data_IF_605092405197
#
_entry.id   IF_605092405197
#
_cell.length_a   1.000
_cell.length_b   1.000
_cell.length_c   1.000
_cell.angle_alpha   90.00
_cell.angle_beta   90.00
_cell.angle_gamma   90.00
#
_symmetry.space_group_name_H-M   'P 1'
#
loop_
_entity.id
_entity.type
_entity.pdbx_description
1 polymer ?
#
# COMPACT_ATOMS: atom_id res chain seq x y z
N UNK A 1 8.73 20.06 7.59
CA UNK A 1 9.95 20.74 7.89
C UNK A 1 11.09 21.31 6.20
N UNK A 2 11.00 20.49 5.86
CA UNK A 2 11.91 20.35 4.80
C UNK A 2 11.54 20.83 3.44
N UNK A 3 10.47 20.37 2.57
CA UNK A 3 9.65 21.59 1.55
C UNK A 3 8.69 22.59 1.93
N UNK A 4 8.64 22.63 3.31
CA UNK A 4 7.57 23.74 3.12
C UNK A 4 5.93 23.66 2.76
N UNK A 5 5.61 22.43 2.94
CA UNK A 5 4.06 22.07 2.35
C UNK A 5 3.25 22.73 3.58
N UNK A 6 3.61 22.46 4.44
CA UNK A 6 2.54 22.58 5.46
C UNK A 6 2.70 24.40 5.85
N UNK A 7 3.65 24.83 5.49
CA UNK A 7 3.34 26.51 5.02
C UNK A 7 2.23 27.54 4.73
N UNK A 8 1.84 26.79 3.79
CA UNK A 8 0.61 27.48 3.12
C UNK A 8 -0.89 26.38 4.02
N UNK A 9 -0.19 25.51 4.23
CA UNK A 9 -1.86 24.62 4.90
C UNK A 9 -1.28 23.58 6.04
N UNK A 10 -1.74 24.84 7.09
CA UNK A 10 -1.29 24.12 8.12
C UNK A 10 -1.52 22.67 8.75
N UNK A 11 -2.89 22.16 8.20
CA UNK A 11 -3.80 21.28 8.74
C UNK A 11 -3.14 20.40 7.61
N UNK A 12 -2.05 20.01 7.08
CA UNK A 12 -1.46 19.17 6.04
C UNK A 12 -0.16 18.46 6.67
N UNK A 13 0.15 18.29 7.84
CA UNK A 13 1.26 17.53 7.78
C UNK A 13 1.71 16.13 6.86
N UNK A 14 2.58 16.21 6.24
CA UNK A 14 3.31 15.15 5.44
C UNK A 14 4.09 14.33 5.70
N UNK A 15 5.06 15.12 6.54
CA UNK A 15 6.49 14.40 7.59
C UNK A 15 5.95 13.84 8.45
N UNK A 16 6.53 12.63 8.79
CA UNK A 16 6.23 12.12 10.05
C UNK A 16 7.83 11.22 10.67
N UNK A 17 8.00 10.63 11.30
CA UNK A 17 9.00 10.01 12.06
C UNK A 17 8.64 8.70 12.45
N UNK A 18 9.22 7.80 12.30
CA UNK A 18 9.36 6.44 12.55
C UNK A 18 10.44 5.60 12.97
N UNK A 19 10.38 4.18 13.62
CA UNK A 19 11.41 3.79 14.60
C UNK A 19 11.50 2.51 13.26
N UNK A 20 12.76 2.41 13.19
CA UNK A 20 13.02 1.03 11.79
C UNK A 20 14.29 0.80 12.95
N UNK A 21 14.16 -0.86 13.20
CA UNK A 21 15.50 -1.33 14.16
C UNK A 21 15.45 -0.47 15.43
N UNK A 22 16.70 -0.17 15.49
CA UNK A 22 16.89 0.92 16.96
C UNK A 22 16.84 2.47 16.53
N UNK A 23 16.46 2.43 15.48
CA UNK A 23 17.04 4.13 14.58
C UNK A 23 15.63 4.36 15.12
N UNK A 24 15.47 5.58 14.70
CA UNK A 24 14.56 6.97 14.14
C UNK A 24 15.16 7.44 12.90
N UNK A 25 13.88 8.12 11.62
CA UNK A 25 13.71 7.80 10.31
C UNK A 25 12.59 9.30 9.99
N UNK A 26 12.99 10.20 9.64
CA UNK A 26 12.28 10.93 9.06
C UNK A 26 11.94 10.79 7.95
N UNK A 27 10.49 10.58 7.48
CA UNK A 27 10.00 10.76 5.14
C UNK A 27 8.63 11.43 5.49
N UNK A 28 9.00 12.21 4.34
CA UNK A 28 7.73 13.30 3.65
C UNK A 28 7.12 12.45 2.42
N UNK A 29 6.09 12.55 2.83
CA UNK A 29 5.28 12.08 1.78
C UNK A 29 4.17 12.96 0.52
N UNK A 30 5.04 14.02 0.82
CA UNK A 30 5.13 15.45 -0.18
C UNK A 30 6.36 15.19 -1.36
N UNK A 31 7.50 15.67 -0.45
CA UNK A 31 8.28 15.52 -1.38
C UNK A 31 9.45 14.27 -1.59
N UNK A 32 9.18 13.34 -0.65
CA UNK A 32 9.85 12.04 -0.96
C UNK A 32 11.38 11.86 -0.07
N UNK A 33 11.32 13.27 0.61
CA UNK A 33 12.72 13.27 1.34
C UNK A 33 12.84 12.05 2.46
N UNK A 34 13.71 11.28 2.61
CA UNK A 34 14.02 10.45 3.56
C UNK A 34 15.52 10.85 4.51
N UNK A 35 15.32 10.74 5.97
CA UNK A 35 16.44 11.04 6.35
C UNK A 35 16.41 10.60 7.78
N UNK A 36 17.99 9.93 8.15
CA UNK A 36 17.67 9.54 9.65
C UNK A 36 17.60 10.21 10.70
N UNK A 37 17.59 10.15 11.74
CA UNK A 37 16.51 11.43 12.74
C UNK A 37 17.66 12.09 12.95
N UNK A 38 19.14 11.55 13.15
CA UNK A 38 20.47 12.33 13.22
C UNK A 38 20.81 13.02 12.03
N UNK A 39 20.42 13.21 10.60
CA UNK A 39 20.41 13.97 9.19
C UNK A 39 19.43 14.82 9.91
N UNK A 40 18.12 14.51 9.92
CA UNK A 40 16.91 15.66 10.16
C UNK A 40 17.37 17.09 10.68
N UNK A 41 18.04 16.06 11.71
CA UNK A 41 18.57 17.33 13.36
C UNK A 41 19.79 18.05 12.92
N UNK A 42 20.25 17.60 12.00
CA UNK A 42 21.63 18.36 11.36
C UNK A 42 21.08 19.61 10.40
N UNK A 43 20.17 19.50 9.75
CA UNK A 43 19.16 20.22 9.04
C UNK A 43 18.60 21.36 9.40
N UNK A 44 17.77 21.03 10.69
CA UNK A 44 17.06 21.58 11.39
C UNK A 44 17.37 22.18 12.57
N UNK A 45 17.92 21.73 13.20
CA UNK A 45 18.69 22.46 14.56
C UNK A 45 20.25 21.53 14.55
N UNK A 46 21.12 22.19 14.67
CA UNK A 46 22.35 22.24 14.64
C UNK A 46 23.18 22.20 16.20
N UNK A 47 22.16 22.43 16.80
CA UNK A 47 22.73 22.62 18.42
C UNK A 47 22.21 20.90 18.90
N UNK A 48 20.53 21.36 18.49
CA UNK A 48 20.16 19.80 18.94
C UNK A 48 20.83 18.22 18.42
N UNK A 49 21.07 18.70 17.05
CA UNK A 49 21.53 17.60 16.73
C UNK A 49 23.49 17.18 17.22
N UNK A 50 24.12 18.55 18.04
CA UNK A 50 25.41 17.55 18.75
C UNK A 50 25.07 17.19 19.66
N UNK A 51 24.01 17.83 20.86
CA UNK A 51 23.42 17.12 21.96
C UNK A 51 22.98 15.18 21.30
N UNK A 52 22.11 15.04 20.36
CA UNK A 52 22.06 14.05 20.29
C UNK A 52 22.92 13.00 19.66
N UNK A 53 23.78 13.44 18.99
CA UNK A 53 25.09 12.97 18.62
C UNK A 53 25.89 12.14 20.05
N UNK A 54 25.87 12.95 20.71
CA UNK A 54 26.21 12.84 22.05
C UNK A 54 25.99 12.34 23.19
N UNK A 55 24.71 11.72 22.84
CA UNK A 55 23.88 10.83 24.01
C UNK A 55 24.10 9.75 23.67
N UNK A 56 23.72 9.41 22.28
CA UNK A 56 24.13 8.14 21.70
C UNK A 56 25.36 7.62 21.24
N UNK A 57 26.71 8.43 21.94
CA UNK A 57 27.91 8.01 21.67
C UNK A 57 28.00 7.53 23.61
N UNK A 58 27.30 8.35 24.44
CA UNK A 58 27.39 8.11 25.50
C UNK A 58 26.45 6.67 25.97
N UNK A 59 25.32 6.19 25.17
CA UNK A 59 24.63 5.17 25.29
C UNK A 59 25.52 3.70 24.59
N UNK A 60 26.53 4.39 24.05
CA UNK A 60 27.52 2.88 23.46
C UNK A 60 26.84 3.18 21.99
N UNK A 61 25.88 3.83 21.39
CA UNK A 61 25.07 3.21 19.92
C UNK A 61 25.55 3.14 18.92
N UNK A 62 26.43 4.19 18.75
CA UNK A 62 27.78 4.73 18.11
C UNK A 62 28.96 4.62 18.77
N UNK A 63 30.25 3.90 17.49
CA UNK A 63 31.59 4.23 17.59
C UNK A 63 32.08 2.73 17.66
N UNK A 64 33.36 2.57 17.82
CA UNK A 64 33.88 1.41 17.91
C UNK A 64 33.13 0.55 19.16
N UNK A 65 32.93 0.37 19.65
CA UNK A 65 31.99 -0.20 21.02
C UNK A 65 30.43 -0.21 21.04
N UNK A 66 30.26 0.19 19.71
CA UNK A 66 28.55 0.17 19.54
C UNK A 66 28.48 -1.58 19.42
N UNK A 67 27.19 -2.11 20.74
CA UNK A 67 27.19 -3.22 21.03
C UNK A 67 26.38 -3.63 19.29
N UNK A 68 26.92 -4.91 18.66
CA UNK A 68 26.61 -5.87 18.02
C UNK A 68 24.90 -6.08 18.73
N UNK A 69 23.96 -5.90 18.14
CA UNK A 69 22.43 -6.71 18.60
C UNK A 69 22.79 -8.41 18.80
N UNK A 70 22.71 -8.62 19.63
CA UNK A 70 22.63 -10.38 20.02
C UNK A 70 22.04 -10.68 18.57
N UNK A 71 22.40 -11.73 17.93
CA UNK A 71 21.56 -12.29 16.77
C UNK A 71 20.43 -13.48 17.86
N UNK A 72 19.76 -12.75 17.92
CA UNK A 72 18.62 -14.24 18.42
C UNK A 72 17.70 -14.39 16.76
N UNK A 73 18.50 -15.93 16.60
CA UNK A 73 17.94 -16.74 16.12
C UNK A 73 16.68 -17.07 16.26
N UNK A 74 15.52 -16.72 16.65
CA UNK A 74 14.45 -16.93 16.51
C UNK A 74 13.80 -17.55 15.03
N UNK A 75 13.84 -19.23 15.20
CA UNK A 75 13.17 -19.89 14.43
C UNK A 75 12.05 -19.50 14.05
N UNK A 76 11.77 -18.34 12.98
CA UNK A 76 10.34 -18.25 12.84
C UNK A 76 9.40 -19.41 13.28
N UNK A 77 8.27 -19.44 13.77
CA UNK A 77 7.55 -19.86 13.77
C UNK A 77 6.53 -20.21 12.40
N UNK A 78 6.79 -21.49 11.76
CA UNK A 78 6.12 -21.48 10.37
C UNK A 78 4.79 -21.18 10.85
N UNK A 79 4.75 -19.58 10.28
CA UNK A 79 3.39 -19.35 10.09
C UNK A 79 2.58 -19.86 9.38
N UNK A 80 1.76 -21.07 10.11
CA UNK A 80 1.31 -21.57 9.14
C UNK A 80 0.16 -20.93 7.89
N UNK A 81 0.11 -21.61 6.92
CA UNK A 81 -0.14 -21.09 5.66
C UNK A 81 -1.91 -20.73 6.23
N UNK A 82 -2.25 -19.34 6.00
CA UNK A 82 -3.57 -18.99 6.22
C UNK A 82 -4.29 -19.61 5.48
N UNK A 83 -4.77 -20.93 5.64
CA UNK A 83 -5.84 -20.98 4.80
C UNK A 83 -6.94 -20.96 4.44
N UNK A 84 -7.64 -20.44 3.37
CA UNK A 84 -9.12 -20.04 2.68
C UNK A 84 -10.00 -20.03 3.72
N UNK A 85 -9.82 -21.27 4.46
CA UNK A 85 -10.71 -21.56 5.72
C UNK A 85 -10.60 -20.48 6.42
N UNK A 86 -9.67 -19.65 6.89
CA UNK A 86 -9.70 -18.74 8.07
C UNK A 86 -10.09 -17.64 8.05
N UNK A 87 -9.98 -16.83 6.43
CA UNK A 87 -10.49 -16.15 6.00
C UNK A 87 -12.09 -16.07 5.86
N UNK A 88 -12.70 -17.08 5.45
CA UNK A 88 -13.39 -17.59 5.07
C UNK A 88 -14.79 -17.44 6.57
N UNK A 89 -13.76 -17.52 7.52
CA UNK A 89 -14.13 -17.96 9.40
C UNK A 89 -14.25 -16.38 9.55
N UNK A 90 -13.82 -15.29 8.84
CA UNK A 90 -13.58 -13.93 9.32
C UNK A 90 -14.13 -13.10 8.76
N UNK A 91 -14.56 -13.23 7.79
CA UNK A 91 -15.44 -12.26 6.22
C UNK A 91 -16.19 -12.88 5.42
N UNK A 92 -16.95 -12.21 4.82
CA UNK A 92 -17.88 -12.47 3.55
C UNK A 92 -17.64 -12.37 2.35
N UNK A 93 -17.55 -13.19 1.41
CA UNK A 93 -17.54 -13.03 -0.06
C UNK A 93 -18.41 -12.42 -0.40
N UNK A 94 -18.32 -11.42 -1.12
CA UNK A 94 -19.12 -10.39 -1.66
C UNK A 94 -20.11 -11.10 -3.02
N UNK A 95 -19.44 -11.78 -3.73
CA UNK A 95 -20.41 -12.86 -4.54
C UNK A 95 -21.52 -13.81 -3.83
N UNK A 96 -21.23 -14.17 -2.62
CA UNK A 96 -21.99 -14.78 -1.41
C UNK A 96 -23.33 -13.98 -0.63
N UNK A 97 -22.88 -12.97 -0.80
CA UNK A 97 -23.78 -11.99 0.07
C UNK A 97 -25.34 -11.61 -0.50
N UNK A 98 -26.35 -11.17 -0.12
CA UNK A 98 -27.40 -10.49 -0.33
C UNK A 98 -27.28 -9.40 -1.50
N UNK A 99 -28.35 -9.15 -2.69
CA UNK A 99 -28.11 -8.12 -2.92
C UNK A 99 -28.19 -6.56 -2.26
N UNK A 100 -28.94 -6.46 -1.06
CA UNK A 100 -29.21 -6.01 -0.66
C UNK A 100 -28.38 -5.39 0.65
N UNK A 101 -26.84 -5.77 0.49
CA UNK A 101 -26.04 -5.84 1.61
C UNK A 101 -25.23 -4.54 0.93
N UNK A 102 -24.52 -4.09 2.04
CA UNK A 102 -23.78 -2.63 1.91
C UNK A 102 -22.51 -3.20 0.63
N UNK A 103 -22.00 -4.28 0.88
CA UNK A 103 -20.53 -4.28 0.50
C UNK A 103 -20.80 -4.88 -0.90
N UNK A 104 -22.31 -5.33 -1.19
CA UNK A 104 -22.72 -5.68 -2.61
C UNK A 104 -23.42 -4.22 -3.06
N UNK A 105 -23.62 -3.22 -2.35
CA UNK A 105 -24.76 -2.24 -3.29
C UNK A 105 -23.52 -0.80 -3.48
N UNK A 106 -22.25 -1.37 -2.30
CA UNK A 106 -21.00 -0.45 -2.96
C UNK A 106 -20.22 -1.11 -4.33
N UNK A 107 -20.02 -2.57 -4.71
CA UNK A 107 -20.03 -2.77 -5.75
C UNK A 107 -20.57 -2.39 -6.54
N UNK A 108 -21.43 -2.52 -7.02
CA UNK A 108 -22.93 -2.39 -7.87
C UNK A 108 -22.30 -0.38 -8.09
N UNK A 109 -22.09 0.25 -7.17
CA UNK A 109 -22.38 1.71 -7.08
C UNK A 109 -20.99 2.17 -7.99
N UNK A 110 -20.15 1.35 -7.56
CA UNK A 110 -18.40 1.45 -8.46
C UNK A 110 -18.57 0.81 -9.42
N UNK A 111 -19.53 0.05 -9.88
CA UNK A 111 -19.63 -0.58 -11.58
C UNK A 111 -18.83 -2.10 -11.31
N UNK A 112 -18.15 -2.49 -10.37
CA UNK A 112 -17.31 -3.73 -10.43
C UNK A 112 -17.44 -5.06 -10.52
N UNK A 113 -16.96 -4.93 -11.92
CA UNK A 113 -17.81 -6.71 -12.75
C UNK A 113 -18.14 -7.80 -11.68
N UNK A 114 -19.24 -8.29 -12.02
CA UNK A 114 -19.69 -9.60 -11.13
C UNK A 114 -18.97 -10.37 -10.83
N UNK A 115 -18.00 -11.12 -11.83
CA UNK A 115 -17.18 -11.84 -11.53
C UNK A 115 -15.63 -11.55 -11.25
N UNK A 116 -16.14 -10.57 -10.71
CA UNK A 116 -14.65 -9.94 -9.52
C UNK A 116 -14.89 -10.21 -8.38
N UNK A 117 -16.43 -10.38 -8.08
CA UNK A 117 -16.66 -10.11 -6.51
C UNK A 117 -16.22 -11.53 -5.39
N UNK A 118 -15.71 -12.36 -6.13
CA UNK A 118 -15.26 -13.52 -5.40
C UNK A 118 -13.98 -13.18 -4.86
N UNK A 119 -13.43 -12.53 -5.41
CA UNK A 119 -11.81 -11.81 -5.11
C UNK A 119 -12.37 -10.58 -3.96
N UNK A 120 -13.26 -9.97 -3.52
CA UNK A 120 -13.64 -9.35 -2.78
C UNK A 120 -14.62 -9.90 -1.34
N UNK A 121 -14.00 -9.00 -0.25
CA UNK A 121 -14.44 -9.64 1.29
C UNK A 121 -15.35 -8.76 1.78
N UNK A 122 -16.38 -9.25 2.94
CA UNK A 122 -17.11 -8.15 3.74
C UNK A 122 -16.51 -8.35 4.81
N UNK A 123 -15.91 -7.46 6.01
CA UNK A 123 -15.33 -7.71 7.17
C UNK A 123 -16.72 -6.69 8.39
N UNK A 124 -16.99 -7.38 8.83
CA UNK A 124 -18.01 -6.67 9.68
C UNK A 124 -17.46 -5.76 11.14
N UNK A 125 -16.77 -6.25 11.24
CA UNK A 125 -15.48 -5.51 12.52
C UNK A 125 -14.42 -5.90 12.40
N UNK A 126 -13.61 -4.95 11.71
CA UNK A 126 -12.70 -4.94 11.60
C UNK A 126 -11.36 -5.13 12.62
N UNK A 127 -11.66 -5.09 13.79
CA UNK A 127 -11.05 -5.50 14.92
C UNK A 127 -10.33 -7.02 15.32
N UNK A 128 -11.58 -7.78 14.04
CA UNK A 128 -11.03 -9.30 13.96
C UNK A 128 -9.84 -9.52 13.30
N UNK A 129 -9.21 -8.78 12.48
CA UNK A 129 -7.84 -8.81 11.88
C UNK A 129 -7.04 -9.07 12.80
N UNK A 130 -7.42 -8.67 14.22
CA UNK A 130 -6.42 -9.19 15.08
C UNK A 130 -6.25 -10.46 15.14
N UNK A 131 -6.90 -11.61 14.31
CA UNK A 131 -6.59 -12.80 14.74
C UNK A 131 -5.75 -13.20 13.56
N UNK A 132 -5.78 -12.84 12.39
CA UNK A 132 -4.68 -12.80 11.59
C UNK A 132 -3.02 -12.35 11.65
N UNK A 133 -3.30 -10.87 12.46
CA UNK A 133 -2.05 -9.82 12.20
C UNK A 133 -2.24 -9.44 13.65
N UNK A 134 -2.23 -10.44 14.77
CA UNK A 134 -1.82 -9.49 16.26
C UNK A 134 -1.38 -8.39 16.77
N UNK A 135 -0.04 -8.24 15.73
CA UNK A 135 0.99 -7.06 15.65
C UNK A 135 -0.05 -5.65 15.29
N UNK A 136 -1.51 -5.78 14.77
CA UNK A 136 -2.36 -4.39 14.49
C UNK A 136 -3.33 -4.59 15.71
N UNK A 137 -3.19 -5.34 16.83
CA UNK A 137 -3.93 -5.17 18.30
C UNK A 137 -4.35 -3.52 18.96
N UNK A 138 -2.70 -2.96 18.78
CA UNK A 138 -2.98 -1.13 19.43
C UNK A 138 -3.11 -0.31 18.21
N UNK A 139 -3.38 -0.92 17.33
CA UNK A 139 -3.51 0.15 15.63
C UNK A 139 -5.03 0.03 15.22
N UNK A 140 -5.55 -0.87 15.13
CA UNK A 140 -6.86 -1.03 14.63
C UNK A 140 -7.80 -0.59 16.18
N UNK A 141 -8.78 -0.42 16.44
CA UNK A 141 -9.59 -0.27 17.81
C UNK A 141 -11.00 -0.10 16.98
N UNK A 142 -10.84 0.09 15.83
CA UNK A 142 -12.53 0.32 15.21
C UNK A 142 -13.25 -0.93 15.51
N UNK A 143 -14.24 -0.80 15.23
CA UNK A 143 -15.29 -2.17 14.88
C UNK A 143 -16.13 -1.81 13.54
N UNK A 144 -15.64 -0.88 12.81
CA UNK A 144 -16.77 -0.30 11.61
C UNK A 144 -16.53 -1.19 10.43
N UNK A 145 -17.57 -1.77 9.64
CA UNK A 145 -17.65 -2.61 8.26
C UNK A 145 -16.38 -1.95 7.70
N UNK A 146 -15.82 -3.22 6.64
CA UNK A 146 -15.09 -2.79 5.82
C UNK A 146 -15.07 -3.62 4.56
N UNK A 147 -14.86 -2.74 3.59
CA UNK A 147 -14.54 -3.96 2.39
C UNK A 147 -12.91 -4.74 2.25
N UNK A 148 -12.88 -5.68 2.29
CA UNK A 148 -11.21 -6.46 2.42
C UNK A 148 -11.15 -6.70 0.98
N UNK A 149 -9.78 -5.81 0.56
CA UNK A 149 -8.95 -6.83 -0.34
C UNK A 149 -7.65 -7.89 -0.08
N UNK A 150 -8.33 -8.94 -0.23
CA UNK A 150 -6.60 -10.20 0.46
C UNK A 150 -5.71 -9.35 -0.91
N UNK A 151 -4.52 -9.86 -0.59
CA UNK A 151 -3.08 -10.01 -1.33
C UNK A 151 -2.90 -11.24 -1.25
N UNK A 152 -2.85 -11.57 -2.34
CA UNK A 152 -2.22 -13.63 -2.38
C UNK A 152 -1.27 -13.38 -3.32
N UNK A 153 -0.23 -13.95 -2.70
CA UNK A 153 1.38 -14.62 -3.86
C UNK A 153 0.62 -15.54 -4.90
N UNK A 154 1.67 -16.47 -5.83
CA UNK A 154 1.46 -16.81 -6.56
C UNK A 154 1.05 -18.03 -6.48
N UNK A 155 1.31 -18.12 -5.77
CA UNK A 155 0.58 -19.71 -4.74
C UNK A 155 -0.85 -20.01 -4.14
N UNK A 156 -1.25 -18.74 -4.10
CA UNK A 156 -2.65 -18.55 -3.77
C UNK A 156 -3.13 -18.50 -2.07
N UNK A 157 -1.08 -18.27 -1.42
CA UNK A 157 -0.98 -17.67 -0.03
C UNK A 157 -1.81 -16.71 0.03
N UNK A 158 -2.18 -15.90 1.18
CA UNK A 158 -2.44 -14.98 1.72
C UNK A 158 -1.10 -14.02 2.61
N UNK A 159 -0.70 -13.17 2.11
CA UNK A 159 0.56 -12.01 2.25
C UNK A 159 0.27 -10.63 3.05
N UNK A 160 -1.18 -10.36 2.78
CA UNK A 160 -1.70 -9.51 3.24
C UNK A 160 -3.19 -9.01 3.23
N UNK A 161 -3.37 -7.51 3.42
CA UNK A 161 -4.92 -7.32 2.60
C UNK A 161 -4.96 -5.42 2.78
N UNK A 162 -5.87 -5.30 2.25
CA UNK A 162 -6.29 -3.77 2.57
C UNK A 162 -7.67 -3.70 2.63
N UNK A 163 -8.32 -2.87 3.56
CA UNK A 163 -9.45 -2.59 3.92
C UNK A 163 -9.83 -1.26 3.33
N UNK A 164 -10.76 -1.24 2.71
CA UNK A 164 -11.52 -0.29 2.18
C UNK A 164 -12.97 0.62 3.05
N UNK A 165 -13.10 1.50 3.56
CA UNK A 165 -14.13 2.12 3.50
C UNK A 165 -15.47 2.36 2.97
N UNK A 166 -16.63 1.80 3.47
CA UNK A 166 -17.60 2.37 1.90
C UNK A 166 -18.11 3.61 2.16
N UNK A 167 -17.73 4.71 3.07
CA UNK A 167 -18.07 5.94 3.24
C UNK A 167 -17.37 6.60 2.87
N UNK A 168 -17.05 7.76 3.73
CA UNK A 168 -16.32 9.22 4.00
C UNK A 168 -15.76 9.34 5.08
N UNK A 169 -15.07 8.12 5.45
CA UNK A 169 -14.31 8.39 6.86
C UNK A 169 -12.11 8.71 5.86
N UNK A 170 -12.07 9.42 6.56
CA UNK A 170 -11.01 9.77 6.30
C UNK A 170 -9.59 9.16 6.30
N UNK A 171 -9.77 7.95 7.05
CA UNK A 171 -9.02 6.97 6.18
C UNK A 171 -9.50 5.51 5.98
N UNK A 172 -9.35 6.58 4.48
CA UNK A 172 -9.64 5.52 3.43
C UNK A 172 -9.51 3.81 3.23
N UNK A 173 -8.51 3.82 3.64
CA UNK A 173 -7.55 2.66 3.00
C UNK A 173 -6.47 2.19 4.92
N UNK A 174 -6.97 0.62 5.28
CA UNK A 174 -6.12 0.66 6.11
C UNK A 174 -4.94 -0.62 5.33
N UNK A 175 -3.86 -0.46 5.87
CA UNK A 175 -3.07 -2.14 5.06
C UNK A 175 -2.38 -2.85 5.98
N UNK A 176 -3.23 -4.12 5.87
CA UNK A 176 -2.84 -4.76 6.75
C UNK A 176 -1.86 -5.74 5.91
N UNK A 177 -0.68 -5.65 6.75
CA UNK A 177 0.17 -6.92 6.42
C UNK A 177 0.71 -8.12 7.18
N UNK A 178 0.36 -9.22 6.65
CA UNK A 178 0.82 -10.53 7.60
C UNK A 178 2.05 -10.73 7.15
N UNK A 179 2.72 -11.12 5.75
CA UNK A 179 3.96 -11.20 5.70
C UNK A 179 4.87 -9.76 5.62
N UNK A 180 5.76 -9.43 6.40
CA UNK A 180 6.34 -8.18 5.92
C UNK A 180 7.25 -8.11 5.17
N UNK A 181 7.80 -9.02 4.85
CA UNK A 181 8.67 -9.21 3.22
C UNK A 181 7.81 -9.63 2.23
N UNK A 182 7.21 -10.16 2.14
CA UNK A 182 5.92 -9.63 0.73
C UNK A 182 5.91 -8.65 0.25
N UNK A 183 5.30 -8.29 -0.69
CA UNK A 183 5.01 -7.43 -2.03
C UNK A 183 3.89 -6.86 -1.23
N UNK A 184 2.93 -5.58 -1.40
CA UNK A 184 1.33 -5.43 -1.18
C UNK A 184 1.63 -5.04 -2.66
N UNK A 185 0.82 -6.67 -3.29
CA UNK A 185 0.89 -6.43 -4.73
C UNK A 185 -0.67 -7.40 -4.54
N UNK A 186 -1.70 -6.53 -5.34
CA UNK A 186 -3.31 -7.54 -5.50
C UNK A 186 -2.93 -7.91 -6.93
N UNK A 187 -3.41 -9.55 -7.24
CA UNK A 187 -3.97 -9.87 -8.65
C UNK A 187 -2.48 -10.93 -8.70
N UNK A 188 -1.18 -11.47 -8.19
CA UNK A 188 0.00 -11.73 -8.39
C UNK A 188 -0.56 -13.86 -8.63
N UNK A 189 -1.56 -13.84 -8.28
CA UNK A 189 -2.08 -15.15 -7.94
C UNK A 189 -2.95 -15.48 -9.29
N UNK A 190 -3.23 -14.23 -10.44
CA UNK A 190 -3.96 -14.72 -11.46
C UNK A 190 -3.43 -14.26 -12.81
N UNK A 191 -2.29 -12.96 -12.58
CA UNK A 191 -1.91 -13.32 -13.95
C UNK A 191 -0.83 -13.80 -14.72
N UNK A 192 -1.18 -13.91 -16.18
CA UNK A 192 0.21 -14.43 -17.00
C UNK A 192 1.02 -13.65 -17.35
N UNK A 193 2.40 -13.99 -16.62
CA UNK A 193 3.38 -12.94 -17.00
C UNK A 193 4.58 -13.23 -18.40
N UNK A 194 3.75 -14.21 -19.30
CA UNK A 194 3.88 -14.31 -20.66
C UNK A 194 3.28 -12.95 -21.54
N UNK A 195 2.38 -12.41 -21.00
CA UNK A 195 1.63 -12.24 -21.79
C UNK A 195 2.07 -10.37 -20.91
N UNK A 196 1.15 -9.24 -22.05
CA UNK A 196 1.16 -7.83 -21.62
C UNK A 196 0.78 -7.39 -20.57
N UNK A 197 1.56 -7.29 -18.83
CA UNK A 197 1.07 -6.66 -17.64
C UNK A 197 0.64 -5.30 -17.33
N UNK A 198 -0.41 -5.23 -17.18
CA UNK A 198 -0.85 -3.74 -16.79
C UNK A 198 -0.59 -3.91 -15.38
N UNK A 199 -0.52 -2.49 -15.08
CA UNK A 199 -0.09 -2.17 -13.29
C UNK A 199 -0.39 -1.22 -13.28
N UNK A 200 -1.81 -0.72 -12.03
CA UNK A 200 -2.26 0.06 -11.59
C UNK A 200 -1.79 0.46 -10.08
N UNK A 201 -2.18 1.56 -9.65
CA UNK A 201 -2.03 1.72 -8.15
C UNK A 201 -2.71 1.13 -7.08
N UNK A 202 -4.32 1.56 -7.73
CA UNK A 202 -5.37 0.69 -7.00
C UNK A 202 -5.79 -0.33 -6.91
N UNK A 203 -5.83 -1.52 -6.08
CA UNK A 203 -6.52 -2.63 -6.07
C UNK A 203 -7.99 -2.60 -6.56
N UNK A 204 -9.04 -1.81 -6.35
CA UNK A 204 -10.21 -1.44 -7.44
C UNK A 204 -9.95 -1.20 -8.52
N UNK A 205 -8.98 -0.70 -8.78
CA UNK A 205 -8.90 0.11 -10.61
C UNK A 205 -8.60 -1.38 -11.34
N UNK A 206 -7.60 -2.16 -11.01
CA UNK A 206 -7.44 -3.45 -11.61
C UNK A 206 -8.15 -4.47 -11.56
N UNK A 207 -9.76 -4.24 -11.35
CA UNK A 207 -10.39 -5.16 -10.95
C UNK A 207 -11.32 -4.99 -12.75
N UNK A 208 -11.43 -3.69 -13.34
CA UNK A 208 -11.54 -3.29 -14.90
C UNK A 208 -11.00 -3.48 -15.85
N UNK A 209 -9.37 -4.36 -15.60
CA UNK A 209 -9.02 -4.38 -16.40
C UNK A 209 -7.93 -5.87 -16.49
N UNK A 210 -7.93 -6.36 -17.74
CA UNK A 210 -7.74 -7.73 -17.94
C UNK A 210 -6.20 -7.84 -17.18
N UNK A 211 -5.53 -9.15 -16.98
CA UNK A 211 -3.89 -9.34 -16.66
C UNK A 211 -3.51 -7.97 -16.21
N UNK A 212 -4.35 -7.53 -14.95
CA UNK A 212 -3.83 -6.38 -14.28
C UNK A 212 -3.17 -6.63 -12.62
N UNK A 213 -2.55 -5.94 -12.51
CA UNK A 213 -1.80 -5.71 -11.14
C UNK A 213 -2.09 -4.69 -10.38
N UNK A 214 -2.23 -4.66 -9.05
CA UNK A 214 -2.20 -3.29 -8.42
C UNK A 214 -1.03 -3.30 -7.49
N UNK A 215 0.01 -2.29 -7.43
CA UNK A 215 0.87 -2.07 -6.56
C UNK A 215 0.26 -1.09 -5.46
N UNK A 216 -0.16 -1.56 -4.47
CA UNK A 216 -0.21 -0.39 -3.52
C UNK A 216 0.95 0.11 -2.68
N UNK A 217 0.41 1.53 -2.70
CA UNK A 217 2.09 2.60 -2.62
C UNK A 217 3.24 2.31 -3.11
N UNK A 218 4.22 2.18 -2.67
CA UNK A 218 5.35 2.13 -3.48
C UNK A 218 6.14 0.92 -3.95
N UNK A 219 5.09 0.16 -4.16
CA UNK A 219 5.48 -1.06 -4.87
C UNK A 219 5.67 -1.03 -6.26
N UNK A 220 5.69 -0.01 -6.86
CA UNK A 220 5.44 0.18 -8.76
C UNK A 220 7.31 -0.17 -8.69
N UNK A 221 8.13 0.09 -7.91
CA UNK A 221 9.52 -0.02 -8.13
C UNK A 221 10.13 -1.46 -8.26
N UNK A 222 9.39 -2.37 -7.93
CA UNK A 222 9.28 -3.79 -7.66
C UNK A 222 8.82 -4.38 -8.55
N UNK A 223 8.64 -3.71 -9.74
CA UNK A 223 7.90 -4.80 -11.05
C UNK A 223 9.10 -5.73 -11.67
N UNK A 224 10.33 -5.26 -11.22
CA UNK A 224 11.29 -5.90 -12.20
C UNK A 224 11.69 -7.51 -11.37
N UNK A 225 11.33 -7.49 -10.34
CA UNK A 225 11.67 -8.41 -9.37
C UNK A 225 10.34 -9.38 -9.52
N UNK A 226 9.40 -9.37 -10.16
CA UNK A 226 8.34 -10.28 -10.67
C UNK A 226 8.46 -11.05 -11.88
N UNK A 227 9.73 -10.47 -12.50
CA UNK A 227 9.91 -11.75 -13.31
C UNK A 227 8.89 -11.09 -14.78
N UNK A 228 7.90 -9.79 -14.63
CA UNK A 228 7.09 -9.62 -15.69
C UNK A 228 7.90 -9.18 -17.34
N UNK A 229 7.52 -9.84 -18.32
CA UNK A 229 8.52 -8.71 -19.77
C UNK A 229 8.08 -7.51 -20.26
N UNK A 230 6.84 -7.51 -19.93
CA UNK A 230 6.38 -6.45 -20.55
C UNK A 230 5.39 -5.62 -19.73
N UNK A 231 5.43 -4.73 -18.84
CA UNK A 231 4.68 -3.95 -17.97
C UNK A 231 4.11 -3.36 -18.40
N UNK A 232 3.03 -2.48 -18.70
CA UNK A 232 2.05 -1.36 -19.31
C UNK A 232 1.78 -0.84 -17.47
N UNK A 233 2.27 0.33 -17.47
CA UNK A 233 2.09 0.72 -16.41
C UNK A 233 1.23 2.14 -16.61
N UNK A 234 0.18 2.14 -15.67
CA UNK A 234 -1.07 3.11 -15.92
C UNK A 234 -1.24 3.40 -14.12
N UNK A 235 -0.40 5.11 -14.17
CA UNK A 235 -1.05 6.10 -13.26
C UNK A 235 -1.92 6.55 -13.05
N UNK A 236 -1.98 6.98 -11.95
CA UNK A 236 -3.63 8.05 -12.15
C UNK A 236 -2.99 9.56 -12.80
N UNK A 237 -4.35 9.90 -13.19
CA UNK A 237 -4.30 11.21 -13.86
C UNK A 237 -4.04 12.40 -12.87
N UNK A 238 -2.70 12.78 -12.11
CA UNK A 238 -2.61 13.26 -11.39
C UNK A 238 -1.21 14.07 -12.07
N UNK A 239 -1.31 15.38 -13.24
CA UNK A 239 -0.22 15.56 -13.93
C UNK A 239 0.85 16.35 -12.66
N UNK A 240 0.34 17.39 -11.64
CA UNK A 240 0.79 17.97 -10.57
C UNK A 240 1.15 17.23 -9.47
N UNK A 241 0.68 15.83 -9.50
CA UNK A 241 1.67 15.00 -7.93
C UNK A 241 3.03 14.57 -8.57
N UNK A 242 3.91 15.24 -7.86
CA UNK A 242 5.28 15.26 -8.26
C UNK A 242 5.99 13.14 -8.22
N UNK A 243 4.74 12.81 -7.14
CA UNK A 243 4.91 11.69 -6.77
C UNK A 243 4.76 10.58 -7.84
N UNK A 244 3.68 10.82 -8.58
CA UNK A 244 3.32 10.13 -10.49
C UNK A 244 3.91 10.40 -11.10
N UNK A 245 4.69 11.92 -11.51
CA UNK A 245 5.75 12.16 -12.47
C UNK A 245 6.78 11.39 -12.33
N UNK A 246 7.36 11.33 -11.09
CA UNK A 246 8.92 10.17 -10.96
C UNK A 246 8.43 8.94 -10.93
N UNK A 247 7.23 8.34 -10.67
CA UNK A 247 6.70 6.67 -11.08
C UNK A 247 6.83 6.88 -12.98
N UNK A 248 6.56 7.96 -13.42
CA UNK A 248 6.19 7.80 -14.60
C UNK A 248 7.96 7.44 -15.60
N UNK A 249 8.36 8.52 -14.65
CA UNK A 249 9.93 9.08 -15.86
C UNK A 249 10.99 7.75 -15.25
N UNK A 250 10.53 7.19 -14.12
CA UNK A 250 11.73 5.79 -13.42
C UNK A 250 11.12 4.61 -14.57
N UNK A 251 9.98 4.35 -15.01
CA UNK A 251 9.33 3.58 -15.53
C UNK A 251 9.59 3.92 -17.15
N UNK A 252 9.64 5.43 -17.69
CA UNK A 252 9.92 5.11 -19.10
C UNK A 252 11.50 5.07 -19.26
N UNK A 253 12.56 5.72 -17.97
CA UNK A 253 13.75 4.74 -18.34
C UNK A 253 14.16 4.01 -17.92
N UNK A 254 13.42 2.87 -17.30
CA UNK A 254 13.41 1.52 -17.43
C UNK A 254 12.95 0.97 -19.08
N UNK A 255 12.89 1.75 -19.86
CA UNK A 255 12.21 1.36 -20.85
C UNK A 255 10.66 0.27 -20.43
N UNK A 256 9.50 0.61 -19.74
CA UNK A 256 8.29 0.16 -19.35
C UNK A 256 7.58 1.00 -20.48
N UNK A 257 6.56 0.22 -20.63
CA UNK A 257 5.60 0.88 -21.38
C UNK A 257 4.81 1.66 -20.79
N UNK A 258 4.60 3.14 -20.89
CA UNK A 258 3.60 3.48 -20.08
C UNK A 258 2.46 4.31 -20.22
N UNK A 259 1.14 4.32 -19.90
CA UNK A 259 -0.05 5.10 -20.30
C UNK A 259 0.00 6.54 -20.52
N UNK A 260 -0.36 7.10 -21.26
CA UNK A 260 -0.32 8.80 -21.26
C UNK A 260 -1.38 9.16 -21.45
N UNK A 261 -2.43 9.97 -20.54
CA UNK A 261 -4.21 10.24 -20.64
C UNK A 261 -3.75 11.20 -21.40
N UNK A 262 -4.62 11.33 -22.61
CA UNK A 262 -5.08 12.61 -23.23
C UNK A 262 -5.52 13.89 -22.45
N UNK A 263 -5.74 15.11 -22.63
CA UNK A 263 -6.21 15.99 -22.13
C UNK A 263 -7.96 16.06 -21.74
N UNK A 264 -8.21 15.44 -23.04
CA UNK A 264 -9.74 15.18 -22.98
C UNK A 264 -10.37 14.29 -21.98
N UNK A 265 -9.83 13.29 -21.02
CA UNK A 265 -9.89 12.66 -20.00
C UNK A 265 -9.99 13.66 -18.89
N UNK A 266 -10.97 13.52 -17.98
CA UNK A 266 -11.10 14.73 -17.19
C UNK A 266 -11.02 13.80 -15.59
N UNK A 267 -11.15 12.72 -15.65
CA UNK A 267 -11.18 11.37 -14.42
C UNK A 267 -9.81 10.96 -14.02
N UNK A 268 -9.66 10.74 -12.74
CA UNK A 268 -8.27 10.78 -12.04
C UNK A 268 -8.22 10.04 -12.04
N UNK A 269 -8.85 8.16 -12.31
CA UNK A 269 -8.29 7.08 -12.27
C UNK A 269 -9.37 5.97 -12.84
N UNK A 270 -8.81 4.73 -13.12
CA UNK A 270 -9.72 4.14 -14.01
C UNK A 270 -11.43 3.66 -13.24
N UNK A 271 -11.61 3.92 -12.23
CA UNK A 271 -12.83 3.60 -11.26
C UNK A 271 -13.56 4.86 -11.93
N UNK A 272 -13.41 5.84 -11.96
CA UNK A 272 -13.89 7.14 -12.41
C UNK A 272 -14.21 7.29 -13.56
N UNK A 273 -13.39 6.74 -14.58
CA UNK A 273 -13.52 6.37 -16.10
C UNK A 273 -14.99 5.53 -16.39
N UNK A 274 -14.63 4.55 -15.68
CA UNK A 274 -16.30 3.49 -15.85
C UNK A 274 -16.94 4.16 -15.39
N UNK A 275 -17.10 4.85 -13.89
CA UNK A 275 -18.48 5.37 -13.54
C UNK A 275 -18.84 6.25 -14.83
N UNK A 276 -17.60 7.50 -15.80
CA UNK A 276 -18.27 8.34 -16.35
C UNK A 276 -18.82 7.58 -18.16
N UNK A 277 -18.91 6.47 -18.00
CA UNK A 277 -19.03 5.28 -19.26
C UNK A 277 -18.18 5.51 -20.73
N UNK A 278 -16.57 5.45 -20.01
CA UNK A 278 -15.55 5.82 -20.80
C UNK A 278 -15.13 4.18 -20.74
N UNK A 279 -14.94 3.73 -21.80
CA UNK A 279 -13.85 2.52 -22.39
C UNK A 279 -12.31 2.17 -21.87
N UNK A 280 -12.18 1.48 -21.06
CA UNK A 280 -10.87 1.49 -20.45
C UNK A 280 -10.29 0.44 -21.03
N UNK A 281 -10.15 -0.66 -21.83
CA UNK A 281 -9.62 -1.53 -22.41
C UNK A 281 -8.86 -1.37 -23.46
#
# INVERSE_FOLDING_TARGET
>A
PICGDSSTKKNKARGYLYKKKNDMFYKCHNCDAGKTFGGLLKDTDPLLHKQYVMERYQAGVTGPRANKEPEFNFTKPDLQTVKSSLLDSLMDRVDTLDPTHMAVEYCMSRKIPKEKWSRLYHIEDISQIHQLAPKYKDRIKTTEPRLAIPFLDSTGKMTGLTLRDYGNNPLRYIMVKINEESPTIFGLDVIHKEHPVKIVEGPLDSLFLDNCLACAGSAVGKIKDLGIEEPIVIVDKEPRNEQICKILHNNIKEGHKVVMWPDSIKQKDINDMVLANLDVE
#
